data_IF_532600857852
#
_entry.id   IF_532600857852
#
_cell.length_a   1.000
_cell.length_b   1.000
_cell.length_c   1.000
_cell.angle_alpha   90.00
_cell.angle_beta   90.00
_cell.angle_gamma   90.00
#
_symmetry.space_group_name_H-M   'P 1'
#
loop_
_entity.id
_entity.type
_entity.pdbx_description
1 polymer ?
#
# COMPACT_ATOMS: atom_id res chain seq x y z
N UNK A 1 -35.75 -1.87 -0.84
CA UNK A 1 -35.29 -0.28 -0.78
C UNK A 1 -34.62 -0.25 -2.52
N UNK A 2 -34.98 1.20 -2.59
CA UNK A 2 -35.12 1.79 -4.13
C UNK A 2 -33.62 1.93 -3.67
N UNK A 3 -32.85 2.22 -5.07
CA UNK A 3 -31.11 2.45 -5.34
C UNK A 3 -31.20 4.00 -5.02
N UNK A 4 -30.16 4.25 -3.74
CA UNK A 4 -30.16 5.32 -3.46
C UNK A 4 -28.51 6.76 -3.94
N UNK A 5 -27.89 5.84 -4.80
CA UNK A 5 -26.71 6.10 -5.24
C UNK A 5 -26.22 4.99 -6.90
N UNK A 6 -25.35 5.88 -7.33
CA UNK A 6 -24.78 7.01 -7.20
C UNK A 6 -25.35 8.55 -7.39
N UNK A 7 -24.91 9.58 -6.93
CA UNK A 7 -25.66 10.47 -6.53
C UNK A 7 -25.06 12.00 -7.56
N UNK A 8 -25.66 12.65 -7.91
CA UNK A 8 -25.49 14.10 -7.92
C UNK A 8 -24.32 15.16 -7.50
N UNK A 9 -22.78 15.60 -7.23
CA UNK A 9 -22.51 15.78 -6.80
C UNK A 9 -22.60 17.40 -6.59
N UNK A 10 -23.54 18.19 -6.15
CA UNK A 10 -23.78 19.58 -6.24
C UNK A 10 -22.47 20.29 -5.40
N UNK A 11 -21.70 21.01 -5.78
CA UNK A 11 -20.91 21.91 -5.24
C UNK A 11 -21.63 23.57 -5.09
N UNK A 12 -21.89 23.26 -3.91
CA UNK A 12 -22.61 24.90 -2.82
C UNK A 12 -21.34 24.86 -1.96
N UNK A 13 -21.05 26.25 -2.43
CA UNK A 13 -20.17 27.02 -0.85
C UNK A 13 -21.02 27.33 0.32
N UNK A 14 -22.19 27.22 0.06
CA UNK A 14 -23.23 27.74 1.45
C UNK A 14 -23.95 26.34 2.45
N UNK A 15 -23.80 25.49 1.82
CA UNK A 15 -24.95 24.54 2.55
C UNK A 15 -24.31 23.14 2.81
N UNK A 16 -22.79 22.82 2.09
CA UNK A 16 -22.45 21.53 2.60
C UNK A 16 -22.10 21.30 4.29
N UNK A 17 -22.49 20.20 4.44
CA UNK A 17 -22.03 19.90 5.80
C UNK A 17 -20.66 19.58 6.23
N UNK A 18 -19.80 20.63 6.86
CA UNK A 18 -18.61 20.20 6.60
C UNK A 18 -18.19 19.16 7.63
N UNK A 19 -17.68 18.11 7.35
CA UNK A 19 -17.24 17.14 8.52
C UNK A 19 -16.21 17.38 9.49
N UNK A 20 -17.39 17.72 10.48
CA UNK A 20 -16.62 17.95 11.81
C UNK A 20 -16.12 16.92 12.57
N UNK A 21 -15.33 16.03 12.11
CA UNK A 21 -15.13 14.62 13.52
C UNK A 21 -15.35 13.43 13.03
N UNK A 22 -16.13 13.79 11.44
CA UNK A 22 -16.80 12.56 10.66
C UNK A 22 -15.99 13.28 9.35
N UNK A 23 -15.90 11.61 8.51
CA UNK A 23 -14.77 11.73 7.33
C UNK A 23 -13.64 11.56 7.28
N UNK A 24 -12.72 11.53 8.10
CA UNK A 24 -11.60 11.30 8.54
C UNK A 24 -11.49 10.51 7.98
N UNK A 25 -10.32 10.48 6.39
CA UNK A 25 -9.96 9.55 5.52
C UNK A 25 -8.16 9.11 5.51
N UNK A 26 -7.90 7.86 5.97
CA UNK A 26 -5.97 7.93 5.78
C UNK A 26 -6.00 7.10 4.59
N UNK A 27 -5.17 6.79 4.16
CA UNK A 27 -4.65 5.78 3.12
C UNK A 27 -2.95 5.78 3.10
N UNK A 28 -2.63 4.38 2.98
CA UNK A 28 -1.63 3.56 2.92
C UNK A 28 -1.51 2.03 2.14
N UNK A 29 -1.88 2.50 0.84
CA UNK A 29 -1.87 1.68 -0.59
C UNK A 29 -0.56 1.15 -0.39
N UNK A 30 0.25 -0.15 -0.03
CA UNK A 30 1.22 -0.87 -0.04
C UNK A 30 1.28 -1.38 -1.42
N UNK A 31 2.33 -0.99 -2.04
CA UNK A 31 2.79 -2.02 -3.50
C UNK A 31 2.69 -3.39 -3.85
N UNK A 32 1.65 -3.97 -4.96
CA UNK A 32 0.89 -5.11 -4.81
C UNK A 32 1.40 -5.53 -6.47
N UNK A 33 0.75 -6.59 -6.79
CA UNK A 33 0.89 -7.17 -7.84
C UNK A 33 -0.67 -7.12 -8.20
N UNK A 34 -1.14 -6.66 -9.67
CA UNK A 34 -2.62 -6.37 -10.18
C UNK A 34 -2.75 -7.46 -11.05
N UNK A 35 -3.97 -7.58 -10.49
CA UNK A 35 -4.52 -8.71 -11.71
C UNK A 35 -5.87 -7.70 -12.52
N UNK A 36 -6.35 -7.79 -13.85
CA UNK A 36 -7.51 -7.21 -14.38
C UNK A 36 -8.03 -8.06 -15.37
N UNK A 37 -9.37 -7.49 -14.91
CA UNK A 37 -10.37 -8.68 -15.30
C UNK A 37 -11.50 -7.69 -16.11
N UNK A 38 -11.64 -8.28 -17.40
CA UNK A 38 -12.51 -7.42 -18.50
C UNK A 38 -14.11 -7.97 -18.12
N UNK A 39 -14.71 -7.24 -16.92
CA UNK A 39 -15.72 -7.48 -17.00
C UNK A 39 -17.20 -7.40 -17.99
N UNK A 40 -16.75 -6.61 -19.08
CA UNK A 40 -17.44 -6.05 -20.14
C UNK A 40 -18.01 -4.55 -20.13
N UNK A 41 -18.07 -4.20 -18.63
CA UNK A 41 -18.88 -2.62 -18.66
C UNK A 41 -18.16 -1.97 -17.74
N UNK A 42 -16.97 -2.69 -17.19
CA UNK A 42 -15.99 -2.18 -16.56
C UNK A 42 -14.82 -3.29 -16.62
N UNK A 43 -13.08 -3.00 -15.91
CA UNK A 43 -12.28 -3.64 -15.80
C UNK A 43 -11.41 -3.65 -14.34
N UNK A 44 -12.26 -4.84 -13.57
CA UNK A 44 -11.91 -5.37 -12.32
C UNK A 44 -10.33 -5.26 -12.29
N UNK A 45 -10.15 -4.55 -10.97
CA UNK A 45 -8.53 -4.25 -10.37
C UNK A 45 -8.88 -5.57 -9.43
N UNK A 46 -8.00 -6.38 -8.96
CA UNK A 46 -7.60 -7.42 -7.81
C UNK A 46 -6.39 -7.21 -7.80
N UNK A 47 -6.03 -6.27 -5.95
CA UNK A 47 -4.76 -6.50 -5.94
C UNK A 47 -4.59 -7.59 -5.08
N UNK A 48 -3.45 -8.09 -4.62
CA UNK A 48 -2.84 -9.16 -3.76
C UNK A 48 -3.37 -8.14 -2.15
N UNK A 49 -3.99 -9.84 -1.09
CA UNK A 49 -4.53 -9.10 0.17
C UNK A 49 -3.06 -8.93 1.11
N UNK A 50 -3.51 -7.62 2.01
CA UNK A 50 -2.31 -7.05 2.61
C UNK A 50 -2.47 -7.30 4.05
N UNK A 51 -1.73 -7.95 5.08
CA UNK A 51 -1.89 -7.67 6.87
C UNK A 51 -2.36 -6.66 7.19
N UNK A 52 -1.91 -5.41 6.78
CA UNK A 52 -2.03 -4.60 7.66
C UNK A 52 -3.27 -3.64 6.71
N UNK A 53 -4.24 -3.43 6.94
CA UNK A 53 -5.04 -2.57 6.29
C UNK A 53 -5.11 -1.14 6.30
N UNK A 54 -5.18 -1.06 4.35
CA UNK A 54 -4.44 0.05 4.09
C UNK A 54 -5.65 1.62 3.64
N UNK A 55 -6.75 1.37 4.57
CA UNK A 55 -7.19 2.38 4.52
C UNK A 55 -7.64 2.73 6.20
N UNK A 56 -7.84 3.73 6.81
CA UNK A 56 -8.85 4.08 8.50
C UNK A 56 -10.01 5.13 7.27
N UNK A 57 -10.89 4.79 8.02
CA UNK A 57 -12.10 5.83 7.71
C UNK A 57 -13.19 5.69 8.81
N UNK A 58 -13.70 6.93 9.24
CA UNK A 58 -14.05 7.51 10.60
C UNK A 58 -13.68 5.92 11.72
N UNK A 59 -12.44 5.48 12.19
CA UNK A 59 -11.67 5.41 13.01
C UNK A 59 -11.78 3.20 12.44
N UNK A 60 -12.32 3.01 11.62
CA UNK A 60 -12.38 1.96 11.16
C UNK A 60 -11.67 1.58 10.27
N UNK A 61 -10.64 -0.12 10.28
CA UNK A 61 -10.59 -0.32 9.51
C UNK A 61 -10.85 -1.00 8.18
N UNK A 62 -10.03 -0.69 6.76
CA UNK A 62 -10.63 -1.28 6.04
C UNK A 62 -9.70 -1.65 5.18
N UNK A 63 -9.69 -3.04 4.37
CA UNK A 63 -9.16 -3.70 3.26
C UNK A 63 -9.65 -3.46 2.04
N UNK A 64 -8.46 -3.37 0.69
CA UNK A 64 -9.13 -3.31 -0.49
C UNK A 64 -9.72 -4.46 -1.07
N UNK A 65 -10.94 -4.66 -1.55
CA UNK A 65 -11.32 -6.04 -2.18
C UNK A 65 -11.01 -6.00 -3.32
N UNK A 66 -11.34 -5.00 -4.21
CA UNK A 66 -10.98 -4.59 -5.71
C UNK A 66 -11.34 -3.29 -6.10
N UNK A 67 -10.69 -2.94 -7.28
CA UNK A 67 -10.92 -1.56 -7.62
C UNK A 67 -11.79 -2.07 -9.14
N UNK A 68 -12.64 -0.93 -9.45
CA UNK A 68 -13.20 -1.19 -10.65
C UNK A 68 -13.06 0.02 -11.91
N UNK A 69 -12.83 0.40 -12.60
CA UNK A 69 -12.60 1.16 -13.81
C UNK A 69 -13.66 1.42 -14.75
N UNK A 70 -14.79 2.06 -14.82
CA UNK A 70 -15.92 2.39 -15.46
C UNK A 70 -15.38 3.80 -16.96
N UNK A 71 -16.23 3.68 -17.85
CA UNK A 71 -16.43 5.15 -18.52
C UNK A 71 -17.83 4.91 -18.82
N UNK A 72 -18.38 5.91 -18.93
CA UNK A 72 -18.49 7.39 -17.93
C UNK A 72 -18.30 7.42 -16.83
N UNK A 73 -18.23 8.06 -15.45
CA UNK A 73 -17.94 7.65 -14.32
C UNK A 73 -19.58 7.67 -13.84
N UNK A 74 -19.52 7.56 -12.72
CA UNK A 74 -20.97 6.73 -12.06
C UNK A 74 -21.26 8.26 -11.59
N UNK A 75 -20.73 8.75 -10.98
CA UNK A 75 -20.82 10.45 -10.31
C UNK A 75 -21.23 11.39 -11.38
N UNK A 76 -22.08 12.57 -10.86
CA UNK A 76 -22.42 13.53 -11.58
C UNK A 76 -21.71 14.85 -10.98
N UNK A 77 -21.52 15.80 -11.58
CA UNK A 77 -20.98 16.83 -10.76
C UNK A 77 -21.90 18.37 -11.54
N UNK A 78 -22.60 18.98 -10.55
CA UNK A 78 -23.46 20.70 -10.65
C UNK A 78 -22.29 21.91 -10.34
N UNK A 79 -22.05 22.53 -10.97
CA UNK A 79 -21.26 23.51 -10.10
C UNK A 79 -22.34 24.77 -10.24
N UNK A 80 -22.22 26.10 -9.71
CA UNK A 80 -23.35 26.94 -9.31
C UNK A 80 -23.34 27.48 -10.95
N UNK A 81 -22.31 27.47 -12.22
CA UNK A 81 -22.34 28.08 -13.24
C UNK A 81 -23.36 26.75 -14.15
N UNK A 82 -23.88 25.97 -13.85
CA UNK A 82 -24.63 25.16 -14.78
C UNK A 82 -26.17 24.50 -14.30
N UNK A 83 -26.41 24.54 -15.44
CA UNK A 83 -28.11 23.89 -15.22
C UNK A 83 -27.85 22.54 -15.12
N UNK A 84 -27.06 21.53 -15.94
CA UNK A 84 -27.31 20.47 -16.12
C UNK A 84 -26.22 19.77 -15.70
N UNK A 85 -26.14 18.69 -15.25
CA UNK A 85 -24.80 17.52 -14.19
C UNK A 85 -24.12 17.03 -15.51
N UNK A 86 -22.21 17.33 -15.34
CA UNK A 86 -21.74 17.00 -15.89
C UNK A 86 -20.78 16.04 -15.24
N UNK A 87 -20.70 14.76 -16.30
CA UNK A 87 -19.90 13.70 -15.98
C UNK A 87 -18.41 14.06 -16.35
N UNK A 88 -17.15 13.44 -15.61
CA UNK A 88 -16.24 12.94 -15.66
C UNK A 88 -16.08 12.00 -16.77
N UNK A 89 -14.94 11.78 -17.59
CA UNK A 89 -14.56 10.94 -19.05
C UNK A 89 -14.95 9.04 -18.45
N UNK A 90 -14.29 8.72 -17.02
CA UNK A 90 -14.27 7.92 -16.47
C UNK A 90 -13.98 8.10 -14.98
N UNK A 91 -14.29 6.99 -14.29
CA UNK A 91 -14.03 7.12 -12.87
C UNK A 91 -13.60 5.29 -12.31
N UNK A 92 -12.61 6.14 -10.95
CA UNK A 92 -11.77 4.27 -10.77
C UNK A 92 -12.88 4.19 -8.97
N UNK A 93 -13.44 3.52 -9.08
CA UNK A 93 -14.03 2.99 -7.98
C UNK A 93 -13.41 2.01 -7.06
N UNK A 94 -12.52 2.43 -5.77
CA UNK A 94 -11.99 1.50 -4.87
C UNK A 94 -12.75 0.85 -3.98
N UNK A 95 -12.96 -0.79 -4.05
CA UNK A 95 -14.42 -0.90 -2.83
C UNK A 95 -13.31 -1.66 -2.12
N UNK A 96 -13.72 -1.33 -0.86
CA UNK A 96 -13.29 -1.54 0.73
C UNK A 96 -14.09 -2.49 1.49
N UNK A 97 -13.35 -3.53 1.93
CA UNK A 97 -14.68 -4.03 2.80
C UNK A 97 -13.65 -3.74 4.69
N UNK A 98 -14.55 -3.50 5.48
CA UNK A 98 -13.99 -3.42 7.10
C UNK A 98 -13.80 -4.77 7.44
N UNK A 99 -12.79 -4.82 8.12
CA UNK A 99 -12.09 -6.04 9.05
C UNK A 99 -12.75 -6.29 9.70
N UNK A 100 -13.59 -5.66 11.02
CA UNK A 100 -14.34 -6.12 12.11
C UNK A 100 -16.00 -6.15 11.55
N UNK A 101 -16.49 -6.04 10.18
CA UNK A 101 -18.09 -6.31 9.77
C UNK A 101 -18.06 -5.93 8.66
N UNK A 102 -19.33 -6.56 7.86
CA UNK A 102 -19.26 -6.43 6.37
C UNK A 102 -19.49 -5.00 5.96
N UNK A 103 -19.36 -3.93 6.50
CA UNK A 103 -19.77 -2.43 5.66
C UNK A 103 -18.43 -2.13 4.64
N UNK A 104 -18.90 -1.47 3.69
CA UNK A 104 -18.35 -1.31 2.84
C UNK A 104 -17.73 0.64 2.53
N UNK A 105 -16.60 0.44 2.29
CA UNK A 105 -16.08 1.65 1.81
C UNK A 105 -16.06 2.17 0.29
N UNK A 106 -16.93 2.83 -0.68
CA UNK A 106 -16.25 3.58 -1.98
C UNK A 106 -15.37 4.71 -2.34
N UNK A 107 -14.14 4.30 -2.66
CA UNK A 107 -13.71 5.78 -2.93
C UNK A 107 -13.47 6.09 -4.39
N UNK A 108 -14.62 6.68 -4.86
CA UNK A 108 -14.43 7.67 -6.22
C UNK A 108 -13.73 8.15 -6.60
N UNK A 109 -13.12 8.13 -7.58
CA UNK A 109 -11.84 9.29 -8.24
C UNK A 109 -12.45 9.46 -9.64
N UNK A 110 -13.02 10.62 -9.73
CA UNK A 110 -13.27 11.04 -11.50
C UNK A 110 -11.68 11.26 -12.21
N UNK A 111 -12.10 10.38 -13.36
CA UNK A 111 -11.06 10.64 -14.47
C UNK A 111 -11.14 11.37 -15.71
N UNK A 112 -10.55 12.45 -16.04
CA UNK A 112 -10.78 13.54 -17.35
C UNK A 112 -9.14 13.01 -18.14
N UNK A 113 -9.94 13.18 -19.61
CA UNK A 113 -9.07 12.69 -20.70
C UNK A 113 -7.65 14.36 -20.68
N UNK A 114 -6.70 13.92 -21.20
CA UNK A 114 -5.67 15.13 -21.42
C UNK A 114 -4.96 14.68 -22.46
N UNK A 115 -4.31 15.39 -23.22
CA UNK A 115 -3.33 15.49 -23.92
C UNK A 115 -1.82 15.42 -23.86
N UNK A 116 -1.78 15.68 -22.74
CA UNK A 116 -0.43 15.82 -21.80
C UNK A 116 -0.40 14.28 -20.79
N UNK A 117 0.39 13.56 -20.98
CA UNK A 117 0.99 12.14 -20.46
C UNK A 117 1.63 12.13 -19.19
N UNK A 118 2.23 13.35 -18.64
CA UNK A 118 3.27 13.57 -17.92
C UNK A 118 2.58 13.29 -16.84
N UNK A 119 1.75 13.02 -16.05
CA UNK A 119 1.02 12.55 -15.02
C UNK A 119 1.29 10.65 -14.69
N UNK A 120 1.79 10.32 -13.76
CA UNK A 120 2.28 9.25 -12.97
C UNK A 120 0.64 8.11 -13.93
N UNK A 121 -0.43 8.75 -13.11
CA UNK A 121 -1.75 8.08 -13.56
C UNK A 121 -2.02 7.64 -15.09
N UNK A 122 -1.49 8.89 -15.68
CA UNK A 122 -1.25 8.74 -17.15
C UNK A 122 -0.91 7.96 -17.67
N UNK A 123 0.34 7.90 -17.70
CA UNK A 123 1.48 6.88 -17.81
C UNK A 123 1.32 5.61 -17.58
N UNK A 124 0.64 5.56 -16.51
CA UNK A 124 0.21 3.72 -15.86
C UNK A 124 -1.19 3.38 -16.56
N UNK A 125 -1.96 4.41 -17.05
CA UNK A 125 -3.09 4.03 -18.00
C UNK A 125 -2.92 4.10 -18.98
N UNK A 126 -2.51 4.54 -20.00
CA UNK A 126 -1.66 4.27 -21.14
C UNK A 126 -0.81 2.47 -21.03
N UNK A 127 0.36 2.23 -20.22
CA UNK A 127 0.82 1.29 -20.03
C UNK A 127 -0.51 0.13 -19.84
N UNK A 128 -1.29 0.16 -18.95
CA UNK A 128 -2.30 -0.79 -18.56
C UNK A 128 -3.38 -1.03 -19.88
N UNK A 129 -3.99 -0.32 -19.83
CA UNK A 129 -4.98 -0.17 -20.89
C UNK A 129 -4.45 -0.76 -22.08
N UNK A 130 -3.01 -0.51 -22.89
CA UNK A 130 -2.20 -1.29 -23.72
C UNK A 130 -2.43 -2.80 -23.63
N UNK A 131 -2.01 -2.83 -22.29
CA UNK A 131 -1.59 -4.31 -22.38
C UNK A 131 -3.07 -5.30 -22.21
N UNK A 132 -3.96 -4.63 -21.28
CA UNK A 132 -5.81 -5.00 -21.36
C UNK A 132 -6.30 -5.08 -23.02
N UNK A 133 -5.91 -4.28 -23.92
CA UNK A 133 -6.49 -4.10 -25.40
C UNK A 133 -5.15 -5.58 -26.17
N UNK A 134 -4.50 -5.67 -25.27
CA UNK A 134 -3.89 -7.42 -26.13
C UNK A 134 -4.20 -8.61 -25.55
N UNK A 135 -3.89 -8.48 -24.32
CA UNK A 135 -4.12 -10.21 -23.71
C UNK A 135 -5.68 -10.03 -23.07
N UNK A 136 -6.19 -9.40 -22.95
CA UNK A 136 -7.74 -9.05 -21.76
C UNK A 136 -8.95 -8.43 -22.80
N UNK A 137 -9.25 -8.53 -24.41
CA UNK A 137 -9.74 -7.10 -24.83
C UNK A 137 -11.67 -7.77 -24.37
N UNK A 138 -11.67 -8.59 -24.28
CA UNK A 138 -13.33 -9.39 -24.13
C UNK A 138 -13.71 -9.26 -22.80
N UNK A 139 -14.66 -9.61 -22.66
CA UNK A 139 -15.30 -9.82 -21.81
C UNK A 139 -15.17 -11.56 -20.62
N UNK A 140 -14.63 -11.65 -19.48
CA UNK A 140 -14.46 -12.48 -19.21
C UNK A 140 -12.70 -12.95 -19.15
N UNK A 141 -11.99 -12.26 -20.27
CA UNK A 141 -10.34 -11.80 -20.62
C UNK A 141 -9.49 -11.62 -19.13
N UNK A 142 -8.33 -11.98 -18.55
CA UNK A 142 -7.40 -11.22 -17.57
C UNK A 142 -6.38 -11.05 -18.20
N UNK A 143 -5.35 -10.04 -17.53
CA UNK A 143 -4.35 -9.90 -17.85
C UNK A 143 -3.33 -9.53 -16.20
N UNK A 144 -2.25 -9.75 -15.99
CA UNK A 144 -1.77 -9.82 -14.84
C UNK A 144 -0.52 -8.48 -15.21
N UNK A 145 -0.49 -7.60 -14.39
CA UNK A 145 0.61 -6.86 -14.13
C UNK A 145 1.49 -7.56 -12.79
N UNK A 146 2.44 -8.25 -12.56
CA UNK A 146 3.24 -8.60 -11.65
C UNK A 146 4.75 -7.78 -11.74
N UNK A 147 4.00 -6.92 -11.52
CA UNK A 147 5.26 -5.75 -10.59
C UNK A 147 4.91 -4.81 -9.63
N UNK A 148 5.57 -5.60 -8.57
CA UNK A 148 5.60 -5.05 -6.48
C UNK A 148 5.62 -3.57 -7.20
N UNK A 149 5.84 -2.59 -7.64
CA UNK A 149 5.93 -1.26 -8.11
C UNK A 149 4.15 -0.37 -8.39
N UNK A 150 3.23 -1.17 -8.68
CA UNK A 150 2.12 -0.82 -8.58
C UNK A 150 1.43 -0.44 -6.98
N UNK A 151 0.75 1.06 -6.80
CA UNK A 151 0.07 1.23 -5.91
C UNK A 151 -1.19 1.99 -6.15
N UNK A 152 -1.89 1.98 -5.19
CA UNK A 152 -3.14 2.60 -5.41
C UNK A 152 -3.12 3.82 -5.29
N UNK A 153 -2.21 4.31 -4.57
CA UNK A 153 -1.76 5.58 -3.76
C UNK A 153 -1.44 6.52 -4.92
N UNK A 154 -1.44 5.94 -6.01
CA UNK A 154 -0.77 6.88 -7.08
C UNK A 154 -1.95 7.84 -8.02
N UNK A 155 -2.84 6.89 -7.61
CA UNK A 155 -4.59 7.34 -7.87
C UNK A 155 -5.48 7.89 -7.08
N UNK A 156 -5.05 8.22 -5.95
CA UNK A 156 -6.22 8.39 -4.98
C UNK A 156 -5.55 10.30 -4.85
N UNK A 157 -6.12 11.28 -5.04
CA UNK A 157 -6.05 12.79 -4.83
C UNK A 157 -5.74 12.61 -3.50
N UNK A 158 -4.76 13.77 -3.24
CA UNK A 158 -4.64 14.78 -2.02
C UNK A 158 -5.18 15.55 -1.85
N UNK A 159 -6.64 15.51 -2.02
CA UNK A 159 -7.70 17.10 -2.31
C UNK A 159 -8.32 16.82 -1.60
N UNK A 160 -9.24 17.83 -1.53
CA UNK A 160 -10.56 18.05 -1.01
C UNK A 160 -11.89 16.67 -0.96
N UNK A 161 -12.67 16.59 -0.63
CA UNK A 161 -13.39 15.22 -1.28
C UNK A 161 -15.17 15.54 -0.36
N UNK A 162 -16.27 14.96 -0.98
CA UNK A 162 -17.31 14.69 -0.39
C UNK A 162 -17.88 13.21 0.38
N UNK A 163 -18.38 13.31 0.97
CA UNK A 163 -18.48 11.72 1.11
C UNK A 163 -20.36 11.96 1.75
N UNK A 164 -20.60 10.61 1.55
CA UNK A 164 -22.24 10.37 1.52
C UNK A 164 -22.18 9.37 2.20
N UNK A 165 -23.47 8.79 2.54
CA UNK A 165 -23.90 7.03 2.96
C UNK A 165 -25.02 7.13 1.45
N UNK A 166 -24.87 5.90 1.14
CA UNK A 166 -25.99 5.50 0.31
C UNK A 166 -26.51 3.88 -0.23
N UNK A 167 -26.86 3.61 -1.40
CA UNK A 167 -26.80 1.86 -1.68
C UNK A 167 -25.82 1.70 -2.67
N UNK A 168 -25.31 0.48 -2.57
CA UNK A 168 -24.75 -0.02 -3.63
C UNK A 168 -25.13 0.55 -5.07
N UNK A 169 -24.35 0.99 -6.15
CA UNK A 169 -24.61 0.84 -7.71
C UNK A 169 -24.67 -0.04 -8.36
N UNK A 170 -24.75 -0.94 -8.01
CA UNK A 170 -25.17 -3.03 -8.63
C UNK A 170 -25.49 -3.50 -7.79
N UNK A 171 -26.28 -4.49 -8.25
CA UNK A 171 -26.45 -5.16 -7.38
C UNK A 171 -25.77 -6.19 -6.69
N UNK A 172 -25.84 -6.46 -5.18
CA UNK A 172 -27.43 -6.47 -4.13
C UNK A 172 -27.29 -4.42 -4.34
N UNK A 173 -28.60 -3.88 -4.18
CA UNK A 173 -28.72 -2.43 -4.45
C UNK A 173 -29.38 -2.08 -3.53
N UNK A 174 -29.71 -2.90 -2.14
CA UNK A 174 -30.39 -2.67 -0.83
C UNK A 174 -29.02 -2.99 0.28
N UNK A 175 -28.12 -2.63 0.29
CA UNK A 175 -27.00 -2.76 0.86
C UNK A 175 -26.53 -1.21 1.14
N UNK A 176 -26.39 -0.79 2.51
CA UNK A 176 -25.59 0.72 2.70
C UNK A 176 -24.42 0.56 2.60
N UNK A 177 -23.77 1.61 1.76
CA UNK A 177 -21.91 1.59 1.98
C UNK A 177 -21.87 3.19 1.73
N UNK A 178 -20.45 3.54 2.51
CA UNK A 178 -20.02 4.78 2.74
C UNK A 178 -19.29 5.16 1.33
N UNK A 179 -19.33 6.62 0.83
CA UNK A 179 -18.91 7.10 -0.14
C UNK A 179 -17.96 8.10 -0.09
N UNK A 180 -16.77 8.02 -0.53
CA UNK A 180 -15.55 9.47 -0.88
C UNK A 180 -15.52 9.18 -2.38
N UNK A 181 -16.18 10.57 -2.30
CA UNK A 181 -15.96 10.81 -3.76
C UNK A 181 -15.30 12.39 -3.98
N UNK A 182 -14.68 12.26 -5.15
CA UNK A 182 -13.08 13.26 -5.19
C UNK A 182 -14.06 14.51 -6.28
N UNK A 183 -13.84 15.57 -6.12
CA UNK A 183 -14.24 16.63 -7.21
C UNK A 183 -14.16 16.43 -8.57
N UNK A 184 -14.38 16.42 -9.67
CA UNK A 184 -14.20 16.85 -10.97
C UNK A 184 -12.72 17.32 -11.51
N UNK A 185 -12.78 18.93 -10.42
CA UNK A 185 -11.75 19.63 -10.99
C UNK A 185 -10.47 18.76 -10.30
N UNK A 186 -10.52 17.74 -9.21
CA UNK A 186 -9.21 17.34 -9.24
C UNK A 186 -9.54 15.72 -9.38
N UNK A 187 -10.08 15.74 -10.58
CA UNK A 187 -9.80 14.37 -11.39
C UNK A 187 -8.37 14.22 -11.62
N UNK A 188 -7.88 12.58 -11.69
CA UNK A 188 -6.66 12.18 -12.38
C UNK A 188 -6.53 12.02 -13.80
N UNK A 189 -5.59 12.38 -14.49
CA UNK A 189 -5.55 12.57 -16.00
C UNK A 189 -5.75 10.73 -16.43
N UNK A 190 -6.00 10.60 -18.11
CA UNK A 190 -5.86 9.56 -18.31
C UNK A 190 -5.71 10.23 -20.34
N UNK A 191 -4.69 9.48 -20.67
CA UNK A 191 -4.50 9.90 -22.13
C UNK A 191 -5.69 9.80 -23.13
N UNK A 192 -5.72 10.65 -24.36
CA UNK A 192 -6.83 10.31 -25.28
C UNK A 192 -6.93 8.96 -25.50
N UNK A 193 -5.66 8.59 -26.11
CA UNK A 193 -5.40 7.81 -26.53
C UNK A 193 -5.96 5.94 -24.85
N UNK A 194 -5.75 6.43 -24.33
CA UNK A 194 -5.53 5.08 -22.92
C UNK A 194 -7.44 5.42 -23.46
N UNK A 195 -7.68 5.98 -23.31
CA UNK A 195 -9.63 6.24 -22.82
C UNK A 195 -9.65 5.53 -24.35
N UNK A 196 -9.67 6.05 -25.72
CA UNK A 196 -9.88 4.93 -26.90
C UNK A 196 -10.12 3.81 -26.80
N UNK A 197 -8.94 3.13 -26.11
CA UNK A 197 -8.81 1.67 -25.79
C UNK A 197 -10.13 1.24 -24.34
N UNK A 198 -9.71 2.03 -23.58
CA UNK A 198 -11.13 1.73 -22.56
C UNK A 198 -12.28 1.77 -23.23
N UNK A 199 -12.86 2.38 -23.77
CA UNK A 199 -14.10 2.34 -24.66
C UNK A 199 -14.16 1.18 -25.79
N UNK A 200 -13.09 1.02 -25.86
CA UNK A 200 -12.87 -0.17 -27.20
C UNK A 200 -13.14 -1.56 -26.45
N UNK A 201 -12.51 -1.78 -25.04
CA UNK A 201 -12.18 -3.17 -24.25
C UNK A 201 -13.52 -2.98 -23.62
N UNK A 202 -14.47 -1.86 -23.08
CA UNK A 202 -15.69 -2.08 -21.97
C UNK A 202 -17.21 -1.00 -23.06
N UNK A 203 -18.00 -1.58 -22.26
CA UNK A 203 -19.16 -0.28 -22.48
C UNK A 203 -18.93 0.34 -21.76
N UNK A 204 -19.74 1.41 -22.44
CA UNK A 204 -20.44 2.98 -21.35
C UNK A 204 -21.08 1.80 -20.01
N UNK A 205 -20.64 2.86 -18.89
CA UNK A 205 -21.98 2.68 -18.05
C UNK A 205 -23.02 3.02 -18.07
N UNK A 206 -23.92 2.63 -17.55
CA UNK A 206 -25.96 2.80 -18.01
C UNK A 206 -26.34 3.20 -16.57
N UNK A 207 -25.21 3.16 -15.43
CA UNK A 207 -25.79 3.43 -14.04
C UNK A 207 -25.57 5.43 -14.23
N UNK A 208 -26.80 6.00 -14.10
CA UNK A 208 -27.09 7.56 -13.50
C UNK A 208 -26.86 7.81 -12.42
N UNK A 209 -26.58 9.08 -12.06
CA UNK A 209 -26.41 9.23 -10.93
C UNK A 209 -28.07 10.19 -10.69
N UNK A 210 -28.41 10.54 -9.54
CA UNK A 210 -29.59 10.44 -8.44
C UNK A 210 -29.00 12.25 -8.23
N UNK A 211 -30.64 12.56 -8.55
CA UNK A 211 -30.54 13.93 -7.77
C UNK A 211 -30.70 13.61 -6.37
N UNK A 212 -29.71 14.81 -5.27
CA UNK A 212 -29.76 14.09 -3.77
C UNK A 212 -31.27 14.42 -3.45
N UNK A 213 -32.41 14.57 -3.96
CA UNK A 213 -33.51 15.05 -3.07
C UNK A 213 -34.34 13.34 -3.56
N UNK A 214 -33.57 12.76 -4.70
CA UNK A 214 -34.08 11.32 -5.13
C UNK A 214 -33.47 10.34 -4.02
N UNK A 215 -32.42 10.91 -3.98
CA UNK A 215 -31.38 9.78 -3.33
C UNK A 215 -31.70 9.55 -1.69
N UNK A 216 -32.16 11.24 -1.29
CA UNK A 216 -32.31 11.12 -0.02
C UNK A 216 -30.83 11.23 1.09
N UNK A 217 -29.90 11.80 0.20
CA UNK A 217 -28.55 11.31 0.83
C UNK A 217 -28.04 12.34 1.41
N UNK A 218 -27.53 12.57 2.52
CA UNK A 218 -26.72 13.75 3.42
C UNK A 218 -25.33 13.66 2.64
N UNK A 219 -25.18 14.83 2.33
CA UNK A 219 -23.94 15.14 1.20
C UNK A 219 -23.08 16.16 2.10
N UNK A 220 -21.59 15.51 2.81
CA UNK A 220 -20.80 16.04 3.57
C UNK A 220 -19.09 16.65 2.61
N UNK A 221 -18.57 17.50 2.91
CA UNK A 221 -17.42 18.03 2.20
C UNK A 221 -16.26 18.09 3.21
N UNK A 222 -15.17 17.54 2.93
CA UNK A 222 -13.85 17.55 3.76
C UNK A 222 -12.84 18.36 2.99
N UNK A 223 -12.89 19.62 3.64
CA UNK A 223 -12.26 20.86 3.02
C UNK A 223 -10.42 20.42 2.58
N UNK A 224 -10.24 19.31 3.76
CA UNK A 224 -8.37 19.07 4.27
C UNK A 224 -7.86 18.11 3.53
N UNK A 225 -8.88 17.29 3.08
CA UNK A 225 -8.70 16.16 2.31
C UNK A 225 -8.21 14.67 2.90
N UNK A 226 -7.56 13.77 2.69
CA UNK A 226 -7.11 12.53 3.30
C UNK A 226 -6.01 13.29 3.83
N UNK A 227 -5.91 12.29 5.30
CA UNK A 227 -4.65 12.92 6.72
C UNK A 227 -3.67 12.02 5.59
N UNK A 228 -2.30 12.75 5.85
CA UNK A 228 -1.24 12.20 5.75
C UNK A 228 -1.05 10.72 6.55
N UNK A 229 -0.43 9.81 6.02
CA UNK A 229 -0.59 8.78 6.91
C UNK A 229 0.80 8.95 8.36
N UNK A 230 1.62 10.14 8.07
CA UNK A 230 2.36 10.39 8.72
C UNK A 230 2.22 12.47 9.65
N UNK A 231 1.28 12.26 9.49
CA UNK A 231 0.09 13.42 10.43
C UNK A 231 0.50 12.76 11.67
N UNK A 232 1.17 13.00 12.69
CA UNK A 232 1.32 12.74 13.71
C UNK A 232 0.05 12.40 14.22
N UNK A 233 -0.24 12.06 15.33
CA UNK A 233 -1.68 11.95 16.06
C UNK A 233 -1.06 13.14 17.08
N UNK A 234 -1.83 14.75 16.52
CA UNK A 234 -1.49 15.16 17.91
C UNK A 234 -1.90 15.02 19.02
N UNK A 235 -1.26 14.25 20.22
CA UNK A 235 -1.42 14.11 21.41
C UNK A 235 -1.60 15.14 21.82
N UNK A 236 -3.08 15.45 21.94
CA UNK A 236 -3.60 16.59 23.21
C UNK A 236 -3.42 16.23 24.07
N UNK A 237 -1.99 16.53 24.89
CA UNK A 237 -1.66 15.52 26.39
C UNK A 237 -2.52 16.52 27.26
N UNK A 238 -3.94 16.11 27.58
CA UNK A 238 -5.01 16.77 28.49
C UNK A 238 -4.40 16.02 29.58
N UNK A 239 -3.85 17.22 29.72
CA UNK A 239 -2.97 16.96 31.05
C UNK A 239 -4.14 17.61 32.75
N UNK A 240 -4.80 16.73 33.26
CA UNK A 240 -5.53 16.92 33.91
C UNK A 240 -5.25 18.06 35.48
N UNK A 241 -5.96 19.20 34.98
CA UNK A 241 -5.40 20.37 35.98
C UNK A 241 -5.88 20.15 37.36
N UNK A 242 -5.46 20.47 38.39
CA UNK A 242 -6.12 20.45 39.59
C UNK A 242 -7.59 21.60 39.70
N UNK A 243 -8.56 21.35 40.98
CA UNK A 243 -9.60 22.03 40.79
C UNK A 243 -9.50 23.72 40.56
N UNK A 244 -7.71 23.99 41.11
CA UNK A 244 -7.67 25.25 41.27
C UNK A 244 -6.26 25.82 39.41
N UNK A 245 -6.88 25.27 38.40
CA UNK A 245 -5.84 25.54 37.46
C UNK A 245 -4.57 25.54 37.43
N UNK A 246 -4.02 24.82 38.73
CA UNK A 246 -2.87 24.27 38.33
C UNK A 246 -2.39 23.31 37.49
N UNK A 247 -1.22 22.87 37.05
CA UNK A 247 -0.82 21.80 36.28
C UNK A 247 -0.22 20.88 37.38
N UNK A 248 -0.80 19.93 37.29
CA UNK A 248 -0.11 18.46 38.04
C UNK A 248 1.41 18.02 37.32
N UNK A 249 1.90 18.24 37.15
CA UNK A 249 3.45 17.99 36.96
C UNK A 249 3.83 16.55 37.87
N UNK A 250 3.85 15.30 37.35
CA UNK A 250 4.22 14.29 37.86
C UNK A 250 5.39 14.45 37.99
N UNK A 251 5.71 14.28 39.40
CA UNK A 251 7.55 14.67 40.32
C UNK A 251 8.42 13.91 39.03
N UNK A 252 8.88 14.73 38.63
CA UNK A 252 10.55 14.39 38.31
C UNK A 252 10.67 12.89 38.51
N UNK A 253 10.51 11.96 37.69
CA UNK A 253 11.48 10.82 37.39
C UNK A 253 13.00 10.68 37.50
N UNK A 254 13.55 10.93 38.71
CA UNK A 254 15.36 10.69 38.42
C UNK A 254 15.46 10.40 37.40
N UNK A 255 16.39 10.54 36.72
CA UNK A 255 17.30 10.41 35.27
C UNK A 255 17.97 9.31 35.99
N UNK A 256 17.84 8.26 36.30
CA UNK A 256 19.19 7.26 36.75
C UNK A 256 18.53 6.44 35.42
N UNK A 257 19.53 6.24 34.80
CA UNK A 257 19.35 5.05 33.39
C UNK A 257 19.30 3.83 33.84
N UNK A 258 18.36 3.19 33.91
CA UNK A 258 17.59 1.78 33.71
C UNK A 258 17.41 1.66 32.71
N UNK A 259 17.87 0.87 31.15
CA UNK A 259 17.34 0.47 30.48
C UNK A 259 16.52 -0.36 30.65
N UNK A 260 14.82 0.15 30.33
CA UNK A 260 13.67 0.04 30.70
C UNK A 260 13.22 -1.76 30.11
N UNK A 261 13.21 -2.86 30.59
CA UNK A 261 12.95 -3.73 30.30
C UNK A 261 11.69 -3.27 29.65
N UNK A 262 10.60 -3.00 29.41
CA UNK A 262 9.68 -2.92 28.30
C UNK A 262 10.35 -2.63 27.40
N UNK A 263 11.21 -1.42 26.79
CA UNK A 263 11.82 -1.42 25.31
C UNK A 263 12.53 -2.26 25.14
N UNK A 264 13.38 -3.14 26.01
CA UNK A 264 14.16 -4.48 25.62
C UNK A 264 13.22 -5.26 24.83
N UNK A 265 11.75 -5.66 26.00
CA UNK A 265 11.24 -6.79 24.71
C UNK A 265 10.68 -5.88 23.89
N UNK A 266 10.19 -5.50 23.76
CA UNK A 266 9.61 -4.82 22.63
C UNK A 266 11.32 -4.49 21.17
N UNK A 267 11.93 -4.02 21.68
CA UNK A 267 13.28 -4.50 20.50
C UNK A 267 13.10 -5.90 20.05
N UNK A 268 13.35 -6.75 21.28
CA UNK A 268 13.75 -7.93 20.89
C UNK A 268 12.54 -8.59 19.69
N UNK A 269 11.36 -8.19 19.57
CA UNK A 269 10.22 -8.99 18.95
C UNK A 269 10.02 -8.26 17.82
N UNK A 270 11.01 -7.24 17.73
CA UNK A 270 11.48 -6.43 15.83
C UNK A 270 12.28 -7.99 15.41
N UNK A 271 11.66 -8.20 13.66
CA UNK A 271 12.31 -9.11 12.97
C UNK A 271 13.98 -8.84 12.92
N UNK A 272 14.20 -7.75 12.24
CA UNK A 272 15.37 -7.05 11.99
C UNK A 272 16.37 -7.18 13.00
N UNK A 273 15.99 -7.33 14.39
CA UNK A 273 16.88 -7.08 15.77
C UNK A 273 17.41 -8.90 15.45
N UNK A 274 16.41 -9.50 15.33
CA UNK A 274 16.77 -11.04 15.33
C UNK A 274 17.79 -11.40 13.92
N UNK A 275 17.52 -10.73 13.33
CA UNK A 275 18.45 -10.91 11.74
C UNK A 275 20.06 -10.38 12.08
N UNK A 276 20.05 -9.07 12.73
CA UNK A 276 21.03 -8.18 13.25
C UNK A 276 22.29 -9.40 14.52
N UNK A 277 21.23 -10.11 14.88
CA UNK A 277 21.79 -11.00 16.34
C UNK A 277 22.25 -11.94 15.66
N UNK A 278 21.83 -12.75 14.31
CA UNK A 278 22.48 -13.95 13.94
C UNK A 278 22.85 -13.78 12.86
N UNK A 279 23.52 -12.71 12.27
CA UNK A 279 24.46 -12.25 11.32
C UNK A 279 25.79 -11.66 12.16
N UNK A 280 26.03 -11.29 13.76
CA UNK A 280 26.72 -11.14 14.12
C UNK A 280 26.96 -12.83 15.19
N UNK A 281 26.29 -13.70 15.39
CA UNK A 281 26.74 -14.91 15.67
C UNK A 281 27.17 -15.66 14.61
N UNK A 282 27.30 -15.57 13.27
CA UNK A 282 27.80 -15.93 12.04
C UNK A 282 29.48 -15.53 11.45
N UNK A 283 28.97 -13.77 12.11
CA UNK A 283 30.52 -13.68 12.19
C UNK A 283 31.44 -14.32 13.26
N UNK A 284 31.20 -14.54 14.43
CA UNK A 284 31.45 -14.72 15.81
C UNK A 284 32.36 -16.52 15.32
N UNK A 285 31.61 -17.04 14.71
CA UNK A 285 31.57 -18.46 14.63
C UNK A 285 32.61 -18.62 13.15
N UNK A 286 32.17 -17.63 11.87
CA UNK A 286 33.21 -17.88 10.70
C UNK A 286 34.64 -17.51 11.53
N UNK A 287 34.68 -16.55 12.34
CA UNK A 287 36.33 -16.06 13.31
C UNK A 287 36.65 -17.23 14.05
N UNK A 288 35.82 -17.85 14.73
CA UNK A 288 36.33 -19.38 15.29
C UNK A 288 37.40 -19.82 14.14
N UNK A 289 36.30 -20.68 13.01
CA UNK A 289 36.53 -21.56 12.47
C UNK A 289 37.75 -21.24 11.62
N UNK A 290 37.96 -19.91 11.03
CA UNK A 290 38.68 -19.65 10.52
C UNK A 290 40.23 -19.36 11.43
N UNK A 291 40.45 -19.20 12.53
CA UNK A 291 41.15 -19.32 13.70
C UNK A 291 41.51 -20.81 13.43
N UNK A 292 40.84 -22.06 13.92
CA UNK A 292 41.22 -23.03 13.94
C UNK A 292 41.77 -23.72 12.69
N UNK A 293 41.05 -23.44 11.40
CA UNK A 293 41.51 -23.66 10.29
C UNK A 293 43.30 -23.01 10.55
N UNK A 294 43.91 -22.02 10.41
CA UNK A 294 45.24 -21.60 10.51
C UNK A 294 45.51 -21.73 11.68
N UNK A 295 44.86 -22.63 12.87
CA UNK A 295 46.22 -23.78 13.71
C UNK A 295 46.18 -24.52 13.03
N UNK A 296 45.77 -25.42 12.54
CA UNK A 296 45.77 -26.64 11.58
C UNK A 296 46.48 -26.80 10.44
N UNK A 297 46.56 -25.52 9.91
CA UNK A 297 47.30 -25.11 8.77
C UNK A 297 48.76 -24.95 9.19
N UNK A 298 48.69 -24.10 10.66
CA UNK A 298 50.34 -23.78 11.15
C UNK A 298 51.07 -25.33 11.07
N UNK A 299 50.02 -26.28 11.76
CA UNK A 299 50.67 -27.19 12.83
C UNK A 299 50.57 -28.41 11.40
N UNK A 300 50.29 -28.25 10.02
CA UNK A 300 50.89 -28.77 8.92
C UNK A 300 51.94 -28.40 8.31
N UNK A 301 52.37 -27.27 7.89
CA UNK A 301 53.74 -26.66 7.98
C UNK A 301 55.00 -26.79 8.72
N UNK A 302 54.59 -27.68 9.77
CA UNK A 302 55.44 -27.78 10.33
C UNK A 302 56.50 -29.18 10.11
N UNK A 303 56.01 -29.91 9.41
CA UNK A 303 56.78 -30.86 8.42
C UNK A 303 57.70 -30.65 7.84
N UNK A 304 58.66 -31.33 8.42
CA UNK A 304 60.23 -30.93 8.24
C UNK A 304 60.11 -31.06 6.63
N UNK A 305 59.82 -30.42 5.72
CA UNK A 305 60.51 -30.65 4.40
C UNK A 305 62.24 -30.28 4.03
N UNK A 306 62.71 -29.54 5.04
CA UNK A 306 64.25 -29.20 4.91
C UNK A 306 64.86 -30.39 4.95
N UNK A 307 63.99 -31.37 6.09
CA UNK A 307 64.83 -32.87 6.30
C UNK A 307 64.37 -33.30 5.52
N UNK A 308 63.53 -34.08 4.65
CA UNK A 308 63.11 -34.72 3.99
C UNK A 308 63.95 -34.50 2.63
N UNK A 309 63.99 -33.22 2.21
CA UNK A 309 64.90 -32.72 0.89
C UNK A 309 66.33 -33.32 1.16
N UNK A 310 67.14 -32.89 2.48
CA UNK A 310 68.12 -33.15 2.60
C UNK A 310 68.17 -34.79 3.21
N UNK A 311 67.91 -35.61 3.04
CA UNK A 311 67.64 -36.92 3.39
C UNK A 311 67.70 -37.88 1.36
N UNK A 312 67.17 -36.75 1.28
CA UNK A 312 66.08 -37.82 -0.44
C UNK A 312 67.61 -37.06 -1.14
N UNK A 313 68.75 -36.40 -0.85
CA UNK A 313 69.57 -35.55 -1.83
C UNK A 313 70.77 -36.44 -1.51
N UNK A 314 70.96 -37.09 -0.10
CA UNK A 314 72.10 -38.55 0.04
C UNK A 314 71.47 -39.92 -0.02
N UNK A 315 70.47 -40.09 -1.38
CA UNK A 315 70.19 -41.53 -1.71
C UNK A 315 69.70 -42.37 -1.11
N UNK A 316 68.86 -41.78 0.80
CA UNK A 316 67.58 -42.61 1.39
C UNK A 316 66.47 -42.13 1.03
N UNK A 317 66.23 -42.88 -0.05
CA UNK A 317 64.77 -42.34 -0.60
C UNK A 317 63.55 -43.23 0.45
N UNK A 318 64.11 -44.16 1.53
CA UNK A 318 63.35 -44.80 2.19
C UNK A 318 62.80 -43.81 3.34
N UNK A 319 63.86 -43.47 3.74
CA UNK A 319 63.65 -42.63 4.71
C UNK A 319 62.86 -41.06 4.50
N UNK A 320 62.94 -40.86 3.39
CA UNK A 320 62.06 -39.43 3.10
C UNK A 320 60.93 -39.60 2.85
N UNK A 321 60.20 -40.73 2.41
CA UNK A 321 58.82 -41.47 2.29
C UNK A 321 58.49 -41.09 3.75
N UNK A 322 59.14 -41.95 4.64
CA UNK A 322 58.70 -42.15 6.18
C UNK A 322 58.29 -40.79 6.80
N UNK A 323 59.13 -39.63 6.78
CA UNK A 323 59.04 -39.32 7.35
C UNK A 323 57.66 -37.60 6.66
N UNK A 324 57.55 -38.44 5.13
CA UNK A 324 56.43 -37.31 4.61
C UNK A 324 54.79 -37.99 5.57
N UNK A 325 55.34 -39.59 4.94
CA UNK A 325 53.60 -40.43 5.77
C UNK A 325 53.82 -40.15 7.00
N UNK A 326 54.64 -40.00 8.40
CA UNK A 326 54.54 -39.59 9.60
C UNK A 326 53.54 -38.23 9.80
N UNK A 327 54.05 -37.61 8.80
CA UNK A 327 53.24 -35.45 8.92
C UNK A 327 52.10 -35.63 8.78
N UNK A 328 51.52 -36.78 7.47
CA UNK A 328 50.25 -36.88 7.03
C UNK A 328 49.21 -37.38 7.94
N UNK A 329 49.56 -38.20 8.81
CA UNK A 329 48.60 -38.82 10.13
C UNK A 329 47.66 -38.34 10.80
N UNK A 330 46.70 -37.85 10.66
CA UNK A 330 45.98 -36.60 11.77
C UNK A 330 45.71 -37.50 12.90
N UNK A 331 45.83 -36.66 14.15
CA UNK A 331 45.50 -36.97 15.36
C UNK A 331 44.15 -36.91 15.34
#
# INVERSE_FOLDING_TARGET
MSRSAPIIIVKNTQADKICNLKCAYKFDYAPTNLQIKNMGTYLRWKVDEVSTPPVVYNDDFYNVLEARLYWKSLHAYLNNSTTNPVYADAELVIVHLNRKNTSQLLVCIPITQSSTTTADSAMFFDFILTEVARTAPSKGQQTSYNKSTFSLDKFVPKKPFYSYNGTFPWPPENESVDYIVFDKEDAITMSTNAYAVLKKVTRKSEIDALSIETSGAELFYNPTGPVPPNAGEIYIDCQPTGDDGEILVPAKLDSGGVLDNELLKRMWNFTIVKILIGALVMIILWKLAMNILNSIAKSASKVDVGRAVKEASIGNTKGAAAIVEAGIKPK
#
